data_IF_712230830529
#
_entry.id   IF_712230830529
#
_cell.length_a   1.000
_cell.length_b   1.000
_cell.length_c   1.000
_cell.angle_alpha   90.00
_cell.angle_beta   90.00
_cell.angle_gamma   90.00
#
_symmetry.space_group_name_H-M   'P 1'
#
loop_
_entity.id
_entity.type
_entity.pdbx_description
1 polymer ?
#
# COMPACT_ATOMS: atom_id res chain seq x y z
N UNK A 1 1.52 42.55 -14.72
CA UNK A 1 1.21 43.02 -13.14
C UNK A 1 0.98 41.54 -12.52
N UNK A 2 1.35 40.66 -12.37
CA UNK A 2 0.67 39.12 -11.47
C UNK A 2 0.93 39.56 -10.41
N UNK A 3 -0.31 39.82 -9.62
CA UNK A 3 -0.56 40.36 -8.32
C UNK A 3 -0.85 38.54 -7.69
N UNK A 4 0.54 38.46 -7.14
CA UNK A 4 0.67 37.58 -6.18
C UNK A 4 -0.01 36.97 -5.45
N UNK A 5 -0.98 36.15 -5.27
CA UNK A 5 -1.90 36.04 -4.58
C UNK A 5 -1.45 35.33 -3.60
N UNK A 6 -1.02 36.05 -2.53
CA UNK A 6 -0.13 35.80 -1.47
C UNK A 6 -0.70 34.70 -0.02
N UNK A 7 -2.53 35.21 0.00
CA UNK A 7 -3.04 34.49 0.12
C UNK A 7 -2.93 33.17 0.43
N UNK A 8 -3.19 32.45 -0.87
CA UNK A 8 -3.19 30.81 -1.75
C UNK A 8 -2.03 29.98 -0.94
N UNK A 9 -0.65 31.05 -1.18
CA UNK A 9 0.45 30.28 -0.58
C UNK A 9 0.32 30.35 0.75
N UNK A 10 0.02 31.00 1.65
CA UNK A 10 -0.23 30.77 3.48
C UNK A 10 -1.29 29.91 3.33
N UNK A 11 -2.20 29.66 2.91
CA UNK A 11 -3.45 28.69 3.09
C UNK A 11 -3.14 27.13 2.92
N UNK A 12 -1.96 27.52 1.62
CA UNK A 12 -0.73 26.22 1.32
C UNK A 12 -0.42 25.34 2.77
N UNK A 13 0.56 26.43 2.88
CA UNK A 13 1.84 26.47 4.08
C UNK A 13 0.84 25.56 5.21
N UNK A 14 0.13 26.56 5.75
CA UNK A 14 -0.78 25.95 7.01
C UNK A 14 -1.91 24.85 6.84
N UNK A 15 -2.04 24.03 5.51
CA UNK A 15 -2.66 22.73 5.09
C UNK A 15 -1.62 21.72 4.95
N UNK A 16 -0.52 21.96 4.82
CA UNK A 16 1.03 21.05 4.29
C UNK A 16 1.17 21.01 5.95
N UNK A 17 1.67 22.06 7.04
CA UNK A 17 2.00 21.98 7.97
C UNK A 17 0.95 21.26 9.15
N UNK A 18 -0.21 20.91 8.76
CA UNK A 18 -1.36 20.79 9.69
C UNK A 18 -1.41 19.28 8.98
N UNK A 19 -1.11 19.34 7.93
CA UNK A 19 -0.91 17.15 7.19
C UNK A 19 0.23 16.51 7.93
N UNK A 20 1.21 17.38 8.23
CA UNK A 20 2.00 16.67 8.36
C UNK A 20 2.19 16.71 9.70
N UNK A 21 2.08 17.67 10.22
CA UNK A 21 1.81 17.59 11.90
C UNK A 21 0.83 16.14 12.03
N UNK A 22 -0.70 16.39 11.95
CA UNK A 22 -1.36 15.50 11.87
C UNK A 22 -1.06 13.71 11.63
N UNK A 23 0.06 13.81 10.46
CA UNK A 23 0.86 12.82 9.77
C UNK A 23 2.11 12.37 11.15
N UNK A 24 2.58 13.15 11.84
CA UNK A 24 3.65 12.83 12.31
C UNK A 24 2.87 13.04 14.09
N UNK A 25 1.99 13.28 14.72
CA UNK A 25 0.90 12.72 15.33
C UNK A 25 0.16 11.72 15.59
N UNK A 26 -0.13 11.43 14.07
CA UNK A 26 -0.58 10.05 13.92
C UNK A 26 0.28 9.01 13.92
N UNK A 27 1.90 9.01 13.37
CA UNK A 27 2.52 8.40 14.04
C UNK A 27 3.59 8.57 15.13
N UNK A 28 3.35 9.57 15.66
CA UNK A 28 3.70 9.80 17.27
C UNK A 28 2.83 8.59 18.53
N UNK A 29 1.29 8.83 17.96
CA UNK A 29 0.57 8.44 19.07
C UNK A 29 0.68 6.69 18.71
N UNK A 30 1.05 5.99 18.10
CA UNK A 30 0.76 4.76 17.86
C UNK A 30 1.19 3.41 19.12
N UNK A 31 0.63 4.33 20.27
CA UNK A 31 0.46 3.12 21.91
C UNK A 31 -0.35 2.85 22.52
N UNK A 32 -1.12 1.39 21.94
CA UNK A 32 -2.10 0.78 22.51
C UNK A 32 -3.59 1.30 22.55
N UNK A 33 -4.46 0.65 22.56
CA UNK A 33 -5.86 0.36 22.57
C UNK A 33 -7.00 1.74 22.07
N UNK A 34 -8.20 1.04 21.21
CA UNK A 34 -9.05 1.65 20.84
C UNK A 34 -9.22 3.33 20.75
N UNK A 35 -9.01 3.75 22.02
CA UNK A 35 -8.94 5.31 21.77
C UNK A 35 -7.93 6.09 20.60
N UNK A 36 -7.03 4.96 20.01
CA UNK A 36 -6.53 5.66 19.03
C UNK A 36 -7.71 5.74 17.61
N UNK A 37 -7.95 4.99 17.38
CA UNK A 37 -8.70 5.03 16.41
C UNK A 37 -9.94 6.44 16.38
N UNK A 38 -10.57 6.26 17.80
CA UNK A 38 -11.20 7.40 17.71
C UNK A 38 -10.49 8.66 17.72
N UNK A 39 -9.01 9.05 17.90
CA UNK A 39 -8.38 9.89 17.91
C UNK A 39 -8.02 10.35 16.18
N UNK A 40 -7.82 8.97 15.63
CA UNK A 40 -7.68 9.05 14.48
C UNK A 40 -8.21 9.40 12.90
N UNK A 41 -9.74 9.44 14.09
CA UNK A 41 -11.10 9.63 13.07
C UNK A 41 -10.82 11.39 13.57
N UNK A 42 -11.20 11.69 14.94
CA UNK A 42 -10.99 13.20 15.00
C UNK A 42 -9.94 13.81 14.31
N UNK A 43 -8.97 13.43 14.30
CA UNK A 43 -8.00 14.36 13.35
C UNK A 43 -7.84 14.43 12.14
N UNK A 44 -8.55 13.02 11.49
CA UNK A 44 -9.27 13.76 9.92
C UNK A 44 -10.21 14.21 9.51
N UNK A 45 -11.50 14.16 10.47
CA UNK A 45 -12.25 15.18 10.89
C UNK A 45 -12.35 16.59 10.72
N UNK A 46 -11.59 16.44 11.47
CA UNK A 46 -10.56 18.39 11.57
C UNK A 46 -10.12 18.88 10.40
N UNK A 47 -9.03 17.80 9.78
CA UNK A 47 -8.55 18.15 8.56
C UNK A 47 -9.32 18.34 7.49
N UNK A 48 -10.68 17.71 7.58
CA UNK A 48 -11.60 17.60 6.58
C UNK A 48 -12.24 19.07 7.03
N UNK A 49 -12.64 19.53 8.07
CA UNK A 49 -13.29 20.98 8.38
C UNK A 49 -12.42 21.78 8.16
N UNK A 50 -11.01 22.01 8.04
CA UNK A 50 -9.95 22.87 8.16
C UNK A 50 -9.95 23.21 6.44
N UNK A 51 -9.55 21.98 5.46
CA UNK A 51 -9.91 21.61 4.17
C UNK A 51 -10.71 22.45 3.37
N UNK A 52 -12.32 22.48 4.47
CA UNK A 52 -13.43 22.77 3.28
C UNK A 52 -13.73 24.02 3.79
N UNK A 53 -13.29 24.46 5.04
CA UNK A 53 -12.93 26.30 5.33
C UNK A 53 -12.45 26.92 4.61
N UNK A 54 -11.27 26.59 3.36
CA UNK A 54 -10.53 27.05 2.80
C UNK A 54 -10.98 26.75 1.34
N UNK A 55 -12.13 26.31 0.77
CA UNK A 55 -12.48 25.36 -0.30
C UNK A 55 -13.34 26.84 -0.93
N UNK A 56 -12.40 27.52 -1.78
CA UNK A 56 -13.38 28.32 -2.59
C UNK A 56 -14.39 27.75 -3.69
N UNK A 57 -15.36 27.11 -3.11
CA UNK A 57 -16.68 27.01 -3.71
C UNK A 57 -16.75 27.05 -5.06
N UNK A 58 -16.26 27.84 -5.70
CA UNK A 58 -17.02 28.65 -7.21
C UNK A 58 -16.69 27.87 -8.20
N UNK A 59 -15.53 27.05 -8.22
CA UNK A 59 -14.38 26.04 -9.20
C UNK A 59 -14.78 24.76 -9.09
N UNK A 60 -15.49 24.41 -8.28
CA UNK A 60 -15.93 23.13 -8.38
C UNK A 60 -16.76 22.14 -8.78
N UNK A 61 -16.86 22.23 -10.11
CA UNK A 61 -18.24 21.50 -10.51
C UNK A 61 -18.09 19.98 -10.17
N UNK A 62 -18.76 19.21 -9.05
CA UNK A 62 -18.94 17.98 -8.75
C UNK A 62 -19.29 17.22 -10.26
N UNK A 63 -18.48 15.92 -10.69
CA UNK A 63 -19.00 15.34 -11.57
C UNK A 63 -20.23 14.73 -11.01
N UNK A 64 -20.91 14.64 -11.49
CA UNK A 64 -22.55 13.83 -11.23
C UNK A 64 -21.87 12.64 -11.40
N UNK A 65 -21.36 11.80 -11.97
CA UNK A 65 -21.00 10.37 -11.35
C UNK A 65 -20.27 10.22 -10.93
N UNK A 66 -18.91 11.14 -10.15
CA UNK A 66 -18.10 10.93 -9.00
C UNK A 66 -19.31 10.77 -7.64
N UNK A 67 -20.49 11.79 -7.68
CA UNK A 67 -21.39 11.65 -6.46
C UNK A 67 -22.40 10.52 -6.75
N UNK A 68 -23.10 10.59 -7.23
CA UNK A 68 -23.85 8.98 -7.36
C UNK A 68 -23.10 8.06 -7.09
N UNK A 69 -21.61 7.86 -8.02
CA UNK A 69 -20.92 6.33 -7.06
C UNK A 69 -20.57 6.81 -5.46
N UNK A 70 -20.48 8.07 -4.68
CA UNK A 70 -19.59 8.09 -3.45
C UNK A 70 -21.67 7.48 -2.94
N UNK A 71 -22.23 8.01 -3.29
CA UNK A 71 -23.87 7.68 -2.39
C UNK A 71 -23.63 6.28 -2.79
N UNK A 72 -23.21 5.65 -3.96
CA UNK A 72 -23.72 4.01 -3.94
C UNK A 72 -22.97 3.44 -2.86
N UNK A 73 -21.31 3.90 -3.32
CA UNK A 73 -20.85 3.40 -2.29
C UNK A 73 -21.21 3.15 -0.18
N UNK A 74 -21.72 4.40 -0.25
CA UNK A 74 -22.33 4.47 1.13
C UNK A 74 -23.12 3.80 1.75
N UNK A 75 -24.35 3.60 0.02
CA UNK A 75 -25.82 2.92 0.67
C UNK A 75 -24.99 0.97 0.79
N UNK A 76 -24.10 0.60 -0.05
CA UNK A 76 -23.26 -0.55 -0.05
C UNK A 76 -22.52 -0.88 0.82
N UNK A 77 -21.68 0.15 1.69
CA UNK A 77 -21.17 0.30 2.79
C UNK A 77 -22.28 0.20 4.63
N UNK A 78 -23.19 0.67 3.73
CA UNK A 78 -24.13 0.55 5.12
C UNK A 78 -25.40 -0.40 5.28
N UNK A 79 -25.27 -1.36 4.07
CA UNK A 79 -26.26 -2.21 3.75
C UNK A 79 -25.27 -3.45 4.03
N UNK A 80 -24.12 -3.71 3.84
CA UNK A 80 -23.34 -4.59 4.38
C UNK A 80 -23.05 -4.37 5.75
N UNK A 81 -22.61 -3.35 6.33
CA UNK A 81 -22.41 -2.97 7.71
C UNK A 81 -23.76 -3.46 8.58
N UNK A 82 -24.76 -3.28 8.18
CA UNK A 82 -26.26 -3.62 8.89
C UNK A 82 -26.50 -5.75 8.89
N UNK A 83 -25.53 -6.15 7.58
CA UNK A 83 -25.73 -7.42 7.71
C UNK A 83 -24.49 -8.00 8.66
N UNK A 84 -23.32 -6.98 9.54
CA UNK A 84 -22.70 -7.59 10.03
C UNK A 84 -22.66 -8.69 11.49
N UNK A 85 -22.78 -9.32 11.55
CA UNK A 85 -22.34 -9.97 12.95
C UNK A 85 -21.78 -9.00 13.88
N UNK A 86 -20.95 -7.76 13.88
CA UNK A 86 -20.41 -6.90 14.41
C UNK A 86 -20.70 -5.36 14.25
N UNK A 87 -21.50 -4.97 14.34
CA UNK A 87 -21.99 -3.38 13.64
C UNK A 87 -20.93 -2.55 13.19
N UNK A 88 -20.97 -2.76 15.19
CA UNK A 88 -19.91 -1.40 15.83
C UNK A 88 -18.50 -1.55 15.06
N UNK A 89 -17.57 -2.45 15.16
CA UNK A 89 -16.19 -2.55 14.35
C UNK A 89 -16.27 -2.69 12.05
N UNK A 90 -17.68 -3.03 12.11
CA UNK A 90 -17.70 -2.73 10.87
C UNK A 90 -17.95 -0.93 10.47
N UNK A 91 -18.95 -0.99 10.97
CA UNK A 91 -19.43 0.90 11.47
C UNK A 91 -17.64 1.43 11.48
N UNK A 92 -17.13 1.35 12.21
CA UNK A 92 -15.44 1.83 12.63
C UNK A 92 -14.81 1.83 11.40
N UNK A 93 -14.49 0.50 11.22
CA UNK A 93 -13.48 0.63 9.85
C UNK A 93 -13.92 1.50 8.48
N UNK A 94 -15.69 1.50 8.21
CA UNK A 94 -16.27 1.74 6.78
C UNK A 94 -15.91 3.57 7.15
N UNK A 95 -15.55 3.74 8.77
CA UNK A 95 -15.76 5.21 8.57
C UNK A 95 -14.26 5.75 8.16
N UNK A 96 -13.49 4.72 9.12
CA UNK A 96 -11.59 5.13 8.86
C UNK A 96 -11.30 4.70 7.16
N UNK A 97 -11.94 4.08 6.86
CA UNK A 97 -11.84 4.19 4.64
C UNK A 97 -12.24 4.85 4.62
N UNK A 98 -13.39 5.55 4.47
CA UNK A 98 -14.16 6.70 4.06
C UNK A 98 -13.59 7.82 4.25
N UNK A 99 -12.77 8.00 5.48
CA UNK A 99 -12.38 9.46 5.78
C UNK A 99 -10.88 9.55 4.99
N UNK A 100 -10.15 8.46 4.76
CA UNK A 100 -8.85 8.06 4.17
C UNK A 100 -9.12 8.59 2.65
N UNK A 101 -10.12 8.21 2.32
CA UNK A 101 -10.13 8.25 1.12
C UNK A 101 -10.82 9.97 0.92
N UNK A 102 -11.96 10.13 1.75
CA UNK A 102 -12.46 11.56 1.53
C UNK A 102 -11.34 12.89 1.51
N UNK A 103 -10.24 12.51 2.59
CA UNK A 103 -8.98 13.21 2.58
C UNK A 103 -8.19 13.34 1.28
N UNK A 104 -8.02 12.25 0.42
CA UNK A 104 -7.45 12.10 -0.64
C UNK A 104 -7.83 13.27 -1.50
N UNK A 105 -9.32 12.89 -1.95
CA UNK A 105 -10.22 13.77 -2.33
C UNK A 105 -9.93 15.30 -2.06
N UNK A 106 -10.09 15.61 -1.16
CA UNK A 106 -9.98 17.07 -0.62
C UNK A 106 -8.31 17.28 -0.91
N UNK A 107 -7.18 16.61 -0.52
CA UNK A 107 -5.95 17.36 -1.00
C UNK A 107 -6.01 17.61 -2.41
N UNK A 108 -6.57 16.76 -3.60
CA UNK A 108 -6.84 17.13 -5.00
C UNK A 108 -7.42 18.23 -4.90
N UNK A 109 -8.22 17.94 -4.55
CA UNK A 109 -9.54 19.52 -5.27
C UNK A 109 -8.63 21.12 -4.81
N UNK A 110 -8.24 20.76 -3.07
CA UNK A 110 -7.44 22.19 -2.89
C UNK A 110 -6.21 22.00 -3.29
N UNK A 111 -5.42 20.89 -3.90
CA UNK A 111 -4.16 21.26 -4.14
C UNK A 111 -3.46 20.58 -5.40
N UNK A 112 -4.36 20.07 -6.26
CA UNK A 112 -3.95 19.34 -7.48
C UNK A 112 -2.38 20.17 -8.40
N UNK A 113 -2.78 21.40 -8.61
CA UNK A 113 -1.80 22.54 -9.07
C UNK A 113 -0.87 22.28 -8.41
N UNK A 114 -0.82 22.41 -7.01
CA UNK A 114 0.46 22.60 -6.17
C UNK A 114 1.06 21.32 -5.94
N UNK A 115 0.68 20.21 -6.19
CA UNK A 115 0.31 18.85 -5.86
C UNK A 115 1.47 18.14 -7.21
N UNK A 116 1.26 18.59 -8.20
CA UNK A 116 1.86 17.95 -9.56
C UNK A 116 3.32 18.38 -9.50
N UNK A 117 3.21 20.29 -8.94
CA UNK A 117 4.55 20.64 -8.74
C UNK A 117 5.72 20.19 -7.78
N UNK A 118 5.16 19.57 -6.65
CA UNK A 118 5.48 19.36 -5.51
C UNK A 118 5.99 17.48 -5.58
N UNK A 119 5.40 17.05 -6.52
CA UNK A 119 5.60 15.56 -6.99
C UNK A 119 7.00 14.94 -6.29
N UNK A 120 8.38 15.27 -6.72
CA UNK A 120 9.33 15.19 -6.57
C UNK A 120 9.80 15.24 -4.78
N UNK A 121 9.56 16.64 -4.39
CA UNK A 121 9.65 16.87 -3.27
C UNK A 121 8.58 15.82 -1.97
N UNK A 122 7.08 15.19 -2.66
CA UNK A 122 6.67 14.23 -1.63
C UNK A 122 7.07 13.60 -1.65
N UNK A 123 7.31 12.55 -2.63
CA UNK A 123 8.11 11.21 -2.97
C UNK A 123 9.52 11.30 -2.12
N UNK A 124 10.72 12.54 -1.80
CA UNK A 124 11.56 12.67 -1.34
C UNK A 124 11.07 12.67 0.07
N UNK A 125 9.73 13.02 0.62
CA UNK A 125 9.59 13.28 1.83
C UNK A 125 9.29 11.80 2.48
N UNK A 126 8.40 10.57 1.61
CA UNK A 126 8.55 9.58 1.89
C UNK A 126 9.82 8.58 2.33
N UNK A 127 10.73 9.05 1.25
CA UNK A 127 11.63 8.64 1.44
C UNK A 127 12.41 8.63 2.49
N UNK A 128 12.74 9.98 3.21
CA UNK A 128 13.21 10.69 4.35
C UNK A 128 12.49 10.01 5.41
N UNK A 129 11.46 9.97 5.59
CA UNK A 129 10.67 9.69 6.34
C UNK A 129 10.84 8.41 7.03
N UNK A 130 11.02 7.37 6.31
CA UNK A 130 11.38 6.18 5.92
C UNK A 130 12.90 5.86 6.42
N UNK A 131 13.96 6.71 5.63
CA UNK A 131 14.84 6.33 5.90
C UNK A 131 15.75 6.68 7.44
N UNK A 132 15.04 8.13 8.00
CA UNK A 132 15.34 8.66 8.95
C UNK A 132 14.99 8.17 10.33
N UNK A 133 13.28 8.28 10.07
CA UNK A 133 12.01 7.43 11.33
C UNK A 133 12.76 6.15 11.57
N UNK A 134 12.02 5.48 10.39
CA UNK A 134 11.73 3.92 10.46
C UNK A 134 12.58 3.20 10.26
N UNK A 135 13.49 2.78 9.27
CA UNK A 135 14.56 2.42 9.16
C UNK A 135 15.29 1.78 9.85
N UNK A 136 16.46 2.56 10.67
CA UNK A 136 17.19 2.28 11.98
C UNK A 136 17.03 1.63 12.63
N UNK A 137 15.69 2.36 13.20
CA UNK A 137 15.05 1.70 14.26
C UNK A 137 14.27 0.22 14.00
N UNK A 138 13.86 0.03 13.07
CA UNK A 138 13.29 -1.42 12.85
C UNK A 138 14.29 -2.50 12.33
N UNK A 139 15.33 -1.73 12.12
CA UNK A 139 16.64 -2.94 11.94
C UNK A 139 17.48 -3.31 12.98
N UNK A 140 17.85 -2.02 13.84
CA UNK A 140 18.50 -2.59 14.93
C UNK A 140 17.31 -2.86 16.22
N UNK A 141 16.02 -3.25 16.27
CA UNK A 141 14.73 -3.92 16.92
C UNK A 141 15.29 -5.24 15.70
N UNK A 142 15.38 -5.54 14.63
CA UNK A 142 15.32 -6.78 13.97
C UNK A 142 16.64 -7.24 14.71
N UNK A 143 17.94 -6.66 14.73
CA UNK A 143 19.01 -7.29 14.88
C UNK A 143 19.01 -7.49 16.54
N UNK A 144 18.40 -7.21 17.18
CA UNK A 144 18.06 -7.14 18.81
C UNK A 144 17.55 -8.68 19.23
N UNK A 145 16.55 -8.73 18.35
CA UNK A 145 15.68 -9.75 18.50
C UNK A 145 15.89 -10.98 17.90
N UNK A 146 16.75 -11.23 16.71
CA UNK A 146 17.76 -12.00 16.12
C UNK A 146 17.91 -12.92 17.52
N UNK A 147 17.72 -13.55 17.33
CA UNK A 147 18.51 -14.71 18.72
C UNK A 147 19.61 -15.43 18.23
N UNK A 148 20.70 -15.27 19.07
CA UNK A 148 22.35 -15.45 18.54
C UNK A 148 22.39 -17.01 18.50
N UNK A 149 21.28 -17.77 19.21
CA UNK A 149 21.57 -19.57 19.56
C UNK A 149 21.34 -19.91 18.63
N UNK A 150 22.29 -21.21 17.78
CA UNK A 150 21.69 -22.02 16.90
C UNK A 150 20.07 -22.91 16.75
N UNK A 151 19.56 -23.11 15.35
CA UNK A 151 18.25 -23.18 15.71
C UNK A 151 17.68 -24.63 16.51
N UNK A 152 18.71 -25.62 16.74
CA UNK A 152 18.27 -26.23 17.42
C UNK A 152 18.07 -26.23 18.90
N UNK A 153 18.19 -25.03 19.39
CA UNK A 153 17.73 -24.80 20.85
C UNK A 153 16.76 -23.65 20.82
N UNK A 154 16.08 -23.64 19.82
CA UNK A 154 15.21 -22.61 19.63
C UNK A 154 13.51 -23.33 20.30
N UNK A 155 12.97 -22.77 21.65
CA UNK A 155 11.57 -23.76 21.59
C UNK A 155 10.55 -24.47 20.52
N UNK A 156 10.38 -25.81 20.56
CA UNK A 156 9.34 -26.05 19.16
C UNK A 156 8.75 -25.58 19.34
N UNK A 157 7.90 -24.77 18.51
CA UNK A 157 7.10 -24.36 18.36
C UNK A 157 7.15 -22.20 18.47
N UNK A 158 8.88 -22.03 18.77
CA UNK A 158 9.17 -20.41 18.69
C UNK A 158 8.50 -20.27 17.08
N UNK A 159 7.73 -19.80 16.16
CA UNK A 159 7.23 -19.49 14.98
C UNK A 159 7.65 -18.12 14.63
N UNK A 160 8.81 -18.00 14.08
CA UNK A 160 9.44 -16.31 13.44
C UNK A 160 8.08 -15.42 13.05
N UNK A 161 6.76 -15.87 13.10
CA UNK A 161 5.39 -15.00 12.78
C UNK A 161 4.93 -14.76 14.30
N UNK A 162 5.32 -15.71 15.72
CA UNK A 162 5.13 -14.24 16.72
C UNK A 162 5.65 -13.25 16.80
N UNK A 163 5.36 -12.14 15.74
CA UNK A 163 5.45 -10.59 16.26
C UNK A 163 6.23 -10.00 16.71
N UNK A 164 7.54 -9.69 16.39
CA UNK A 164 9.02 -8.38 16.60
C UNK A 164 8.20 -7.70 17.18
N UNK A 165 8.23 -7.07 18.46
CA UNK A 165 7.90 -5.85 19.08
C UNK A 165 8.42 -5.17 18.17
N UNK A 166 8.41 -4.56 17.16
CA UNK A 166 9.22 -3.52 16.79
C UNK A 166 7.97 -1.76 17.41
N UNK A 167 8.94 -0.93 17.82
CA UNK A 167 8.93 0.22 18.44
C UNK A 167 7.89 1.02 17.75
N UNK A 168 8.27 0.83 16.46
CA UNK A 168 7.32 1.63 15.58
C UNK A 168 5.87 0.55 14.48
N UNK A 169 5.68 -0.25 14.61
CA UNK A 169 5.72 -1.24 13.97
C UNK A 169 4.38 -2.17 14.55
N UNK A 170 3.03 -2.32 14.52
CA UNK A 170 2.73 -3.62 15.06
C UNK A 170 3.02 -5.04 15.14
N UNK A 171 3.77 -5.09 13.34
CA UNK A 171 3.97 -6.26 12.49
C UNK A 171 5.20 -5.48 12.05
N UNK A 172 6.00 -6.54 11.57
CA UNK A 172 6.95 -6.76 10.18
C UNK A 172 6.64 -6.69 8.68
N UNK A 173 5.61 -7.16 8.70
CA UNK A 173 4.62 -6.71 7.42
C UNK A 173 3.93 -5.33 7.29
N UNK A 174 3.84 -4.20 8.33
CA UNK A 174 3.30 -3.06 8.10
C UNK A 174 4.33 -2.31 7.97
N UNK A 175 5.55 -2.43 8.37
CA UNK A 175 7.27 -2.14 7.89
C UNK A 175 7.22 -2.53 6.40
N UNK A 176 7.05 -3.51 5.78
CA UNK A 176 7.22 -4.04 4.74
C UNK A 176 6.20 -3.21 3.81
N UNK A 177 4.95 -2.79 3.85
CA UNK A 177 4.13 -1.63 3.75
C UNK A 177 5.29 -0.61 2.99
N UNK A 178 5.50 0.54 3.76
CA UNK A 178 6.28 1.58 4.14
C UNK A 178 7.63 1.64 3.57
N UNK A 179 8.62 0.43 3.28
CA UNK A 179 9.98 -0.24 2.39
C UNK A 179 9.37 0.36 1.40
N UNK A 180 8.29 -1.36 1.10
CA UNK A 180 7.77 -0.91 -0.79
C UNK A 180 7.40 0.25 -1.34
N UNK A 181 7.13 1.08 -0.72
CA UNK A 181 6.89 1.96 -1.19
C UNK A 181 7.98 3.48 -1.17
N UNK A 182 8.49 3.20 0.12
CA UNK A 182 9.90 3.88 0.12
C UNK A 182 11.03 4.16 -1.28
N UNK A 183 11.34 2.62 -1.22
CA UNK A 183 11.71 1.60 -2.01
C UNK A 183 11.54 2.20 -3.86
N UNK A 184 10.10 2.03 -4.31
CA UNK A 184 9.69 2.27 -4.94
C UNK A 184 9.58 4.24 -5.70
N UNK A 185 9.55 4.89 -4.57
CA UNK A 185 9.60 6.23 -4.77
C UNK A 185 11.06 6.54 -5.12
N UNK A 186 12.10 6.00 -4.29
CA UNK A 186 13.67 6.04 -4.32
C UNK A 186 13.99 5.89 -5.48
N UNK A 187 13.60 4.39 -6.29
CA UNK A 187 13.87 4.05 -7.75
C UNK A 187 13.38 5.50 -8.39
N UNK A 188 12.05 5.86 -8.37
CA UNK A 188 11.61 6.48 -9.09
C UNK A 188 12.68 8.12 -9.59
N UNK A 189 12.42 7.89 -8.40
CA UNK A 189 13.51 9.61 -8.19
C UNK A 189 14.83 9.48 -8.75
N UNK A 190 15.42 8.09 -8.31
CA UNK A 190 16.69 7.86 -9.13
C UNK A 190 16.46 8.12 -10.93
N UNK A 191 15.73 7.57 -11.01
CA UNK A 191 15.49 7.75 -12.75
C UNK A 191 14.99 8.37 -13.29
N UNK A 192 14.21 9.67 -12.71
CA UNK A 192 13.86 10.77 -13.39
C UNK A 192 14.45 11.76 -12.98
N UNK A 193 14.99 11.98 -11.62
CA UNK A 193 15.81 13.61 -11.39
C UNK A 193 17.01 13.58 -11.29
N UNK A 194 17.64 12.69 -11.58
CA UNK A 194 19.01 12.19 -11.38
C UNK A 194 20.14 12.70 -12.17
N UNK A 195 19.61 13.77 -12.79
CA UNK A 195 20.40 15.10 -13.45
C UNK A 195 21.86 15.27 -13.48
N UNK A 196 22.15 15.40 -12.06
CA UNK A 196 23.45 15.68 -11.72
C UNK A 196 24.34 14.18 -10.74
N UNK A 197 25.37 14.28 -10.80
CA UNK A 197 26.16 13.22 -10.34
C UNK A 197 25.88 13.07 -8.93
N UNK A 198 25.92 14.25 -8.31
CA UNK A 198 25.53 14.13 -6.86
C UNK A 198 24.11 13.86 -6.53
N UNK A 199 23.18 14.20 -7.51
CA UNK A 199 21.47 13.89 -7.70
C UNK A 199 21.78 12.34 -7.53
N UNK A 200 22.36 11.80 -8.83
CA UNK A 200 22.23 10.70 -8.52
C UNK A 200 22.77 9.45 -7.99
N UNK A 201 24.26 9.82 -7.29
CA UNK A 201 24.46 8.82 -6.38
C UNK A 201 23.57 9.24 -4.79
N UNK A 202 22.75 10.30 -4.46
CA UNK A 202 22.22 10.50 -3.46
C UNK A 202 20.79 9.44 -3.82
N UNK A 203 20.25 9.58 -4.80
CA UNK A 203 19.44 8.68 -5.01
C UNK A 203 19.32 7.10 -5.00
N UNK A 204 20.70 7.19 -5.89
CA UNK A 204 20.95 5.48 -6.09
C UNK A 204 21.57 4.73 -4.49
N UNK A 205 21.55 5.69 -3.56
CA UNK A 205 22.09 5.54 -2.53
C UNK A 205 20.81 5.21 -1.04
N UNK A 206 20.22 6.22 -1.48
CA UNK A 206 18.81 5.87 -0.68
C UNK A 206 17.81 5.02 -1.19
N UNK A 207 18.02 4.68 -2.63
CA UNK A 207 17.16 3.71 -3.24
C UNK A 207 17.87 1.89 -2.62
N UNK A 208 18.83 2.12 -2.85
CA UNK A 208 19.95 0.81 -2.02
C UNK A 208 19.55 0.36 -0.75
N UNK A 209 19.07 1.33 -0.18
CA UNK A 209 19.14 1.07 1.67
C UNK A 209 17.55 1.08 1.73
N UNK A 210 16.42 1.62 1.04
CA UNK A 210 15.31 1.38 0.96
C UNK A 210 14.77 -0.16 0.40
N UNK A 211 15.54 -0.82 -0.49
CA UNK A 211 15.56 -1.89 -1.43
C UNK A 211 16.04 -3.07 -0.17
N UNK A 212 17.40 -2.61 0.60
CA UNK A 212 17.81 -3.27 1.71
C UNK A 212 16.71 -4.04 2.65
N UNK A 213 16.06 -2.61 3.29
CA UNK A 213 14.79 -2.61 4.34
C UNK A 213 13.83 -3.53 3.70
N UNK A 214 13.42 -3.71 2.07
CA UNK A 214 12.13 -4.10 1.74
C UNK A 214 12.96 -5.85 1.61
N UNK A 215 14.05 -5.85 1.37
CA UNK A 215 14.67 -7.26 0.98
C UNK A 215 14.09 -7.91 3.22
N UNK A 216 15.19 -7.69 3.62
CA UNK A 216 15.36 -8.00 5.02
C UNK A 216 14.03 -7.71 5.89
N UNK A 217 12.52 -7.07 5.36
CA UNK A 217 11.64 -7.58 5.91
C UNK A 217 11.05 -8.65 5.24
N UNK A 218 11.35 -9.96 4.79
CA UNK A 218 11.03 -10.63 4.71
C UNK A 218 9.40 -10.86 3.56
N UNK A 219 8.95 -10.06 3.15
CA UNK A 219 7.64 -9.87 2.63
C UNK A 219 7.38 -10.05 1.54
N UNK A 220 6.89 -11.37 1.11
CA UNK A 220 6.52 -11.62 -0.45
C UNK A 220 5.98 -11.18 -1.28
N UNK A 221 4.98 -10.69 -0.53
CA UNK A 221 4.12 -10.06 -1.22
C UNK A 221 4.87 -8.67 -1.10
N UNK A 222 5.49 -7.63 -0.86
CA UNK A 222 5.98 -6.37 -0.94
C UNK A 222 7.47 -6.46 -2.11
N UNK A 223 7.90 -8.09 -2.12
CA UNK A 223 8.77 -8.12 -3.23
C UNK A 223 7.89 -8.48 -4.28
N UNK A 224 7.40 -8.95 -4.56
CA UNK A 224 6.44 -8.98 -5.58
C UNK A 224 5.87 -7.83 -6.36
N UNK A 225 5.52 -6.94 -5.36
CA UNK A 225 5.09 -5.17 -5.06
C UNK A 225 5.99 -4.85 -6.15
N UNK A 226 7.46 -4.81 -5.59
CA UNK A 226 8.20 -4.32 -6.13
C UNK A 226 9.06 -4.86 -7.69
N UNK A 227 8.64 -5.86 -7.70
CA UNK A 227 9.11 -6.32 -9.08
C UNK A 227 8.27 -6.16 -10.30
N UNK A 228 7.03 -5.98 -9.78
CA UNK A 228 5.39 -5.70 -10.66
C UNK A 228 6.05 -4.28 -11.03
N UNK A 229 6.30 -3.48 -9.91
CA UNK A 229 6.26 -2.33 -10.12
C UNK A 229 7.97 -1.91 -11.09
N UNK A 230 8.47 -2.73 -10.79
CA UNK A 230 10.01 -1.98 -12.27
C UNK A 230 9.41 -2.83 -13.30
N UNK A 231 8.51 -3.81 -13.71
CA UNK A 231 8.36 -4.31 -14.88
C UNK A 231 7.31 -3.62 -15.53
N UNK A 232 6.79 -2.86 -14.52
CA UNK A 232 5.66 -1.97 -15.12
C UNK A 232 6.23 -0.24 -15.88
N UNK A 233 7.54 -0.03 -15.02
CA UNK A 233 7.82 1.48 -14.77
C UNK A 233 8.76 1.30 -15.85
N UNK A 234 9.80 -0.07 -16.01
CA UNK A 234 10.54 -0.21 -17.50
C UNK A 234 9.40 -0.55 -19.00
N UNK A 235 8.67 -0.72 -18.76
CA UNK A 235 7.92 -0.76 -19.43
C UNK A 235 7.31 0.18 -20.35
N UNK A 236 6.42 1.00 -19.10
CA UNK A 236 5.85 2.49 -19.47
C UNK A 236 7.13 3.09 -20.20
N UNK A 237 8.46 2.79 -19.14
CA UNK A 237 9.57 3.84 -20.11
C UNK A 237 10.35 3.80 -21.59
N UNK A 238 10.29 2.62 -21.22
CA UNK A 238 11.52 1.51 -22.92
C UNK A 238 10.87 0.86 -23.52
N UNK A 239 9.69 0.06 -23.57
CA UNK A 239 8.63 -1.03 -23.93
C UNK A 239 8.81 -1.84 -23.61
N UNK A 240 8.24 -3.14 -24.06
CA UNK A 240 8.07 -4.43 -23.64
C UNK A 240 9.35 -5.01 -24.22
N UNK A 241 10.36 -5.07 -25.26
CA UNK A 241 11.38 -6.14 -24.91
C UNK A 241 12.57 -5.65 -23.98
N UNK A 242 12.40 -4.30 -23.21
CA UNK A 242 13.51 -4.01 -22.18
C UNK A 242 12.60 -4.35 -21.18
N UNK A 243 11.06 -4.19 -20.78
CA UNK A 243 10.99 -4.61 -19.77
C UNK A 243 11.02 -6.24 -19.07
N UNK A 244 10.54 -6.99 -19.87
CA UNK A 244 10.91 -8.53 -19.82
C UNK A 244 12.86 -8.66 -19.73
N UNK A 245 13.46 -8.31 -20.06
CA UNK A 245 14.58 -8.36 -20.04
C UNK A 245 15.40 -7.63 -18.39
N UNK A 246 14.55 -6.39 -17.78
CA UNK A 246 14.90 -5.88 -16.78
C UNK A 246 14.47 -6.91 -15.75
N UNK A 247 13.15 -7.24 -16.18
CA UNK A 247 12.60 -8.13 -15.25
C UNK A 247 12.98 -9.40 -15.09
N UNK A 248 13.45 -10.21 -15.68
CA UNK A 248 14.27 -11.51 -15.95
C UNK A 248 15.61 -10.95 -14.85
N UNK A 249 16.49 -9.94 -15.04
CA UNK A 249 17.56 -9.86 -14.55
C UNK A 249 17.38 -9.72 -13.24
N UNK A 250 16.00 -8.86 -12.72
CA UNK A 250 15.67 -8.17 -11.46
C UNK A 250 15.41 -9.67 -10.43
N UNK A 251 14.50 -10.52 -11.17
CA UNK A 251 14.08 -11.84 -11.03
C UNK A 251 15.83 -12.63 -10.67
N UNK A 252 16.59 -12.60 -11.15
CA UNK A 252 17.79 -13.66 -10.80
C UNK A 252 18.61 -12.48 -9.90
N UNK A 253 18.61 -11.76 -9.78
CA UNK A 253 19.44 -10.87 -8.91
C UNK A 253 18.64 -11.03 -7.21
N UNK A 254 17.46 -10.40 -7.31
CA UNK A 254 16.85 -10.50 -6.27
C UNK A 254 16.56 -12.25 -5.73
N UNK A 255 16.70 -13.25 -7.06
CA UNK A 255 16.63 -14.82 -7.06
C UNK A 255 18.28 -15.31 -6.51
N UNK A 256 19.42 -14.74 -6.44
CA UNK A 256 20.73 -14.45 -6.12
C UNK A 256 21.08 -14.13 -4.45
N UNK A 257 20.19 -12.85 -4.47
CA UNK A 257 20.27 -12.03 -2.85
C UNK A 257 19.98 -13.38 -2.36
N UNK A 258 18.46 -13.63 -2.45
CA UNK A 258 18.06 -14.69 -1.75
C UNK A 258 18.61 -16.04 -1.28
N UNK A 259 19.66 -16.10 -2.56
CA UNK A 259 20.15 -17.72 -2.17
C UNK A 259 21.35 -17.18 -1.53
N UNK A 260 22.12 -15.69 -1.65
CA UNK A 260 23.28 -15.83 -0.66
C UNK A 260 22.69 -15.48 0.48
N UNK A 261 21.61 -14.76 0.83
CA UNK A 261 21.06 -14.97 2.54
C UNK A 261 20.63 -16.25 2.81
N UNK A 262 20.83 -17.24 1.80
CA UNK A 262 20.38 -18.76 2.25
C UNK A 262 21.46 -19.52 2.99
N UNK A 263 22.90 -18.96 2.22
CA UNK A 263 23.55 -19.25 2.19
C UNK A 263 24.57 -18.94 3.36
N UNK A 264 24.33 -17.42 3.79
CA UNK A 264 24.94 -17.06 4.99
C UNK A 264 24.40 -17.69 6.60
N UNK A 265 24.87 -17.50 7.51
CA UNK A 265 25.13 -18.25 8.48
C UNK A 265 23.53 -17.73 9.54
N UNK A 266 22.91 -16.99 8.85
CA UNK A 266 21.47 -17.44 8.54
C UNK A 266 20.36 -18.24 8.39
N UNK A 267 20.86 -19.45 8.04
CA UNK A 267 20.59 -20.85 7.88
C UNK A 267 19.68 -21.22 8.71
N UNK A 268 19.32 -21.04 9.94
CA UNK A 268 18.29 -21.25 10.65
C UNK A 268 16.92 -20.96 10.38
N UNK A 269 16.72 -19.60 9.86
CA UNK A 269 15.46 -18.95 8.97
C UNK A 269 15.06 -20.02 7.89
N UNK A 270 15.98 -20.52 7.30
CA UNK A 270 16.39 -20.86 5.62
C UNK A 270 15.87 -22.58 5.75
N UNK A 271 16.27 -23.28 6.70
CA UNK A 271 15.90 -24.87 7.34
C UNK A 271 14.20 -24.52 7.68
N UNK A 272 13.83 -23.45 8.50
CA UNK A 272 12.53 -24.19 8.74
C UNK A 272 11.59 -23.35 8.16
N UNK A 273 12.25 -22.23 7.09
CA UNK A 273 11.23 -22.16 5.70
C UNK A 273 11.18 -23.58 4.60
N UNK A 274 12.28 -24.31 4.32
CA UNK A 274 12.76 -25.34 3.55
C UNK A 274 12.32 -26.69 4.28
N UNK A 275 11.94 -27.01 5.40
CA UNK A 275 11.08 -28.02 6.04
C UNK A 275 9.62 -28.04 6.08
N UNK A 276 9.73 -26.54 5.82
CA UNK A 276 8.08 -26.61 5.30
C UNK A 276 7.82 -27.22 3.88
N UNK A 277 8.80 -27.35 2.73
CA UNK A 277 8.76 -27.99 1.87
C UNK A 277 8.61 -29.26 1.51
N UNK A 278 9.07 -30.13 2.66
CA UNK A 278 9.09 -31.00 2.57
C UNK A 278 8.13 -32.18 3.10
N UNK A 279 6.58 -32.39 1.84
CA UNK A 279 5.93 -33.60 2.64
C UNK A 279 6.15 -34.82 3.09
N UNK A 280 5.24 -35.15 3.79
CA UNK A 280 4.91 -36.92 3.78
C UNK A 280 3.38 -37.05 4.20
N UNK A 281 2.89 -37.47 2.58
CA UNK A 281 1.96 -38.28 2.85
C UNK A 281 0.66 -37.72 1.80
N UNK A 282 -0.17 -38.83 0.76
CA UNK A 282 -1.21 -37.83 -0.11
C UNK A 282 -2.25 -37.35 -0.14
N UNK A 283 -1.89 -36.41 1.10
CA UNK A 283 -2.66 -34.75 0.64
C UNK A 283 -1.47 -33.77 0.48
N UNK A 284 -0.40 -34.21 -0.09
CA UNK A 284 0.78 -33.41 0.13
C UNK A 284 0.70 -31.84 -0.66
N UNK A 285 -0.11 -31.84 -1.68
CA UNK A 285 -0.29 -31.01 -2.81
C UNK A 285 -0.62 -29.91 -2.44
N UNK A 286 -2.03 -29.95 -1.53
CA UNK A 286 -2.70 -28.50 -0.67
C UNK A 286 -1.68 -28.09 0.31
N UNK A 287 -1.27 -29.36 0.97
CA UNK A 287 -0.30 -28.93 2.00
C UNK A 287 1.17 -28.12 1.76
N UNK A 288 1.63 -28.89 1.28
CA UNK A 288 2.82 -27.95 0.19
C UNK A 288 2.76 -26.59 -0.12
N UNK A 289 1.13 -26.68 -0.81
CA UNK A 289 1.25 -24.93 -1.40
C UNK A 289 0.52 -24.36 -0.35
N UNK A 290 -0.46 -25.29 0.74
CA UNK A 290 -0.55 -24.27 1.83
C UNK A 290 0.80 -23.72 3.25
N UNK A 291 1.76 -24.60 2.96
CA UNK A 291 3.10 -23.73 3.58
C UNK A 291 3.52 -23.14 2.61
N UNK A 292 3.85 -23.14 1.37
CA UNK A 292 4.63 -22.22 0.18
C UNK A 292 3.94 -20.77 0.55
N UNK A 293 2.31 -20.99 0.91
CA UNK A 293 1.50 -19.58 0.89
C UNK A 293 1.34 -19.19 2.22
N UNK A 294 1.55 -19.77 3.44
CA UNK A 294 1.30 -19.41 4.80
C UNK A 294 -0.26 -19.19 5.19
N UNK A 295 -1.03 -20.63 4.37
CA UNK A 295 -2.07 -21.06 4.84
C UNK A 295 -3.09 -20.16 3.84
N UNK A 296 -2.54 -19.13 3.26
CA UNK A 296 -3.48 -18.39 2.17
C UNK A 296 -4.17 -19.06 1.45
N UNK A 297 -4.33 -20.53 0.70
CA UNK A 297 -4.99 -21.04 0.04
C UNK A 297 -6.04 -21.48 0.44
N UNK A 298 -5.74 -21.98 2.08
CA UNK A 298 -7.13 -22.67 2.42
C UNK A 298 -7.98 -21.27 2.85
N UNK A 299 -7.66 -20.35 3.52
CA UNK A 299 -8.16 -18.96 3.92
C UNK A 299 -9.07 -18.51 2.75
N UNK A 300 -8.57 -18.41 1.24
CA UNK A 300 -9.10 -17.82 0.34
C UNK A 300 -10.20 -19.21 0.21
N UNK A 301 -10.16 -20.29 0.11
CA UNK A 301 -11.30 -21.26 -0.05
C UNK A 301 -12.52 -20.93 0.91
N UNK A 302 -11.87 -20.89 2.26
CA UNK A 302 -13.23 -20.36 3.16
C UNK A 302 -13.07 -18.66 3.03
N UNK A 303 -12.96 -17.83 2.18
CA UNK A 303 -14.06 -16.73 1.94
C UNK A 303 -14.36 -17.00 1.25
N UNK A 304 -14.08 -17.54 -0.01
CA UNK A 304 -14.84 -17.96 -1.06
C UNK A 304 -16.25 -18.69 -0.51
N UNK A 305 -16.06 -19.52 0.19
CA UNK A 305 -17.68 -20.53 0.68
C UNK A 305 -18.20 -19.47 1.58
N UNK A 306 -17.74 -18.38 2.70
CA UNK A 306 -18.38 -17.73 3.39
C UNK A 306 -18.96 -16.68 2.03
N UNK A 307 -18.33 -16.51 0.67
CA UNK A 307 -19.31 -15.31 -0.01
C UNK A 307 -20.08 -16.15 -0.40
N UNK A 308 -20.46 -17.02 -0.54
CA UNK A 308 -21.42 -17.93 -1.43
C UNK A 308 -22.85 -18.04 -0.01
N UNK A 309 -22.51 -17.72 0.99
CA UNK A 309 -23.69 -17.87 2.20
C UNK A 309 -23.85 -16.78 2.08
N UNK A 310 -23.25 -15.32 1.59
CA UNK A 310 -23.57 -14.20 1.73
C UNK A 310 -23.77 -13.76 0.29
N UNK A 311 -24.17 -13.92 -1.08
CA UNK A 311 -23.25 -13.54 -2.02
C UNK A 311 -24.08 -12.38 -2.74
N UNK A 312 -25.05 -11.39 -2.20
CA UNK A 312 -25.32 -9.94 -2.50
C UNK A 312 -24.46 -8.77 -2.02
N UNK A 313 -24.52 -8.99 -0.60
CA UNK A 313 -24.24 -8.26 0.39
C UNK A 313 -22.99 -8.56 0.93
N UNK A 314 -22.67 -9.53 1.20
CA UNK A 314 -21.47 -10.31 2.10
C UNK A 314 -21.75 -10.22 3.27
N UNK A 315 -20.98 -10.29 4.31
CA UNK A 315 -21.06 -10.52 5.83
C UNK A 315 -20.63 -9.18 6.61
N UNK A 316 -20.37 -8.22 5.36
CA UNK A 316 -19.69 -7.01 6.15
C UNK A 316 -18.58 -6.30 6.21
N UNK A 317 -18.39 -5.17 6.20
CA UNK A 317 -16.55 -5.01 6.56
C UNK A 317 -16.08 -5.18 7.63
N UNK A 318 -14.88 -6.11 7.41
CA UNK A 318 -13.57 -6.58 8.16
C UNK A 318 -14.80 -8.07 8.82
N UNK A 319 -15.53 -8.92 7.76
CA UNK A 319 -16.17 -9.85 8.50
C UNK A 319 -15.13 -10.81 8.63
N UNK A 320 -13.93 -10.95 8.16
CA UNK A 320 -13.08 -12.23 8.50
C UNK A 320 -12.69 -12.20 9.74
N UNK A 321 -12.40 -11.44 10.29
CA UNK A 321 -12.00 -11.73 12.16
C UNK A 321 -12.98 -12.38 12.65
N UNK A 322 -14.32 -12.05 12.58
CA UNK A 322 -15.17 -12.68 13.45
C UNK A 322 -15.51 -14.69 12.63
N UNK A 323 -16.19 -14.03 11.63
CA UNK A 323 -16.02 -15.67 10.81
C UNK A 323 -14.79 -16.71 10.90
N UNK A 324 -13.74 -16.44 10.80
CA UNK A 324 -12.55 -16.88 11.13
C UNK A 324 -12.81 -17.50 12.16
N UNK A 325 -13.06 -16.80 13.03
CA UNK A 325 -12.90 -16.94 15.09
C UNK A 325 -13.31 -18.74 15.31
N UNK A 326 -13.95 -19.49 14.62
CA UNK A 326 -13.95 -21.06 15.03
C UNK A 326 -13.19 -21.99 13.75
N UNK A 327 -12.50 -21.30 13.28
CA UNK A 327 -11.82 -21.73 12.37
C UNK A 327 -10.40 -22.44 12.49
N UNK A 328 -9.28 -23.05 12.24
CA UNK A 328 -7.78 -23.09 12.19
C UNK A 328 -7.73 -22.30 11.87
N UNK A 329 -7.84 -20.71 11.65
CA UNK A 329 -7.56 -19.92 11.32
C UNK A 329 -7.63 -18.42 11.69
N UNK A 330 -8.30 -18.86 13.18
CA UNK A 330 -9.17 -17.80 14.25
C UNK A 330 -8.04 -16.68 14.33
N UNK A 331 -6.74 -16.83 14.29
CA UNK A 331 -5.28 -15.61 13.75
C UNK A 331 -5.41 -14.79 12.82
N UNK A 332 -6.24 -14.95 11.84
CA UNK A 332 -6.22 -14.63 10.36
C UNK A 332 -7.23 -13.19 10.63
N UNK A 333 -6.74 -12.14 10.76
CA UNK A 333 -7.62 -10.94 10.50
C UNK A 333 -8.58 -10.82 8.87
N UNK A 334 -8.36 -11.42 7.87
CA UNK A 334 -8.61 -10.83 6.55
C UNK A 334 -7.86 -12.49 5.70
N UNK A 335 -8.50 -12.75 4.13
CA UNK A 335 -8.17 -13.46 3.89
C UNK A 335 -6.76 -13.06 2.85
N UNK A 336 -5.91 -11.82 3.46
CA UNK A 336 -5.45 -11.42 2.51
C UNK A 336 -5.38 -11.67 0.50
N UNK A 337 -6.49 -11.10 0.57
CA UNK A 337 -6.38 -11.11 -1.01
C UNK A 337 -7.92 -10.43 -1.30
N UNK A 338 -7.51 -9.37 -1.87
CA UNK A 338 -8.78 -7.96 -2.34
C UNK A 338 -9.96 -8.66 -2.64
N UNK A 339 -10.01 -9.70 -3.77
CA UNK A 339 -10.74 -10.38 -4.56
C UNK A 339 -11.36 -10.77 -3.67
N UNK A 340 -11.32 -11.77 -3.06
CA UNK A 340 -11.83 -12.62 -2.03
C UNK A 340 -12.02 -12.12 -1.03
N UNK A 341 -11.70 -10.86 -0.37
CA UNK A 341 -11.75 -10.08 1.16
C UNK A 341 -13.33 -9.57 0.53
N UNK A 342 -13.03 -8.56 -0.62
CA UNK A 342 -14.57 -7.50 -1.29
C UNK A 342 -15.59 -8.33 -1.20
N UNK A 343 -15.28 -9.58 -2.21
CA UNK A 343 -16.61 -10.37 -1.98
C UNK A 343 -17.40 -11.02 -0.93
N UNK A 344 -16.52 -11.54 -0.02
CA UNK A 344 -16.81 -11.97 1.40
C UNK A 344 -17.31 -10.94 1.80
N UNK A 345 -16.82 -9.58 2.47
CA UNK A 345 -17.53 -8.50 3.44
C UNK A 345 -18.46 -7.77 2.46
N UNK A 346 -18.65 -7.65 0.93
CA UNK A 346 -19.55 -6.82 0.21
C UNK A 346 -20.28 -7.41 -0.98
N UNK A 347 -19.78 -8.96 -0.94
CA UNK A 347 -20.65 -9.75 -1.86
C UNK A 347 -20.40 -9.22 -3.18
N UNK A 348 -21.17 -9.88 -4.24
CA UNK A 348 -20.84 -9.53 -5.60
C UNK A 348 -20.98 -7.94 -5.86
N UNK A 349 -21.67 -7.34 -5.07
CA UNK A 349 -22.23 -5.53 -5.57
C UNK A 349 -21.28 -5.02 -4.55
N UNK A 350 -20.34 -5.15 -4.36
CA UNK A 350 -18.94 -4.67 -4.10
C UNK A 350 -18.16 -5.07 -4.50
N UNK A 351 -17.70 -6.23 -5.37
CA UNK A 351 -16.93 -6.68 -6.25
C UNK A 351 -17.57 -6.01 -7.58
N UNK A 352 -18.03 -5.89 -8.12
CA UNK A 352 -18.72 -4.78 -9.47
C UNK A 352 -18.77 -3.28 -9.21
N UNK A 353 -18.43 -2.64 -7.64
CA UNK A 353 -18.06 -1.82 -7.70
C UNK A 353 -16.99 -1.24 -7.91
N UNK A 354 -15.71 -2.51 -7.44
CA UNK A 354 -14.04 -2.54 -7.67
C UNK A 354 -14.21 -2.27 -9.09
N UNK A 355 -14.41 -3.77 -9.50
CA UNK A 355 -14.44 -3.92 -11.03
C UNK A 355 -14.34 -2.02 -11.92
N UNK A 356 -15.54 -1.41 -11.37
CA UNK A 356 -16.22 -0.98 -12.00
C UNK A 356 -15.03 0.29 -11.80
N UNK A 357 -14.61 0.55 -10.64
CA UNK A 357 -14.06 2.33 -10.07
C UNK A 357 -12.48 1.76 -10.97
N UNK A 358 -11.70 0.47 -10.99
CA UNK A 358 -10.94 0.30 -11.87
C UNK A 358 -10.62 0.65 -13.47
N UNK A 359 -12.07 -0.11 -14.19
CA UNK A 359 -11.93 0.23 -15.64
C UNK A 359 -12.80 1.69 -15.73
N UNK A 360 -13.44 2.21 -14.85
CA UNK A 360 -13.86 3.71 -14.86
C UNK A 360 -12.27 4.94 -14.92
N UNK A 361 -12.08 4.77 -13.77
CA UNK A 361 -10.76 5.25 -13.25
C UNK A 361 -9.45 5.20 -13.70
N UNK A 362 -9.18 3.77 -13.48
CA UNK A 362 -7.61 3.51 -13.60
C UNK A 362 -7.54 3.05 -15.22
N UNK A 363 -8.33 2.85 -16.21
CA UNK A 363 -7.79 2.29 -17.79
C UNK A 363 -7.75 3.38 -18.47
N UNK A 364 -8.74 4.49 -18.29
CA UNK A 364 -8.28 5.27 -18.82
C UNK A 364 -7.08 6.35 -18.73
N UNK A 365 -6.78 6.40 -17.74
CA UNK A 365 -5.31 7.01 -17.01
C UNK A 365 -4.32 6.17 -17.46
N UNK A 366 -4.24 4.91 -17.37
CA UNK A 366 -3.30 3.59 -17.90
C UNK A 366 -2.85 4.02 -19.70
N UNK A 367 -4.43 4.06 -20.47
CA UNK A 367 -4.60 4.40 -21.82
C UNK A 367 -3.58 5.49 -22.44
N UNK A 368 -3.94 6.53 -21.47
CA UNK A 368 -3.83 8.04 -21.27
C UNK A 368 -1.80 8.23 -21.46
N UNK A 369 -1.45 7.57 -20.65
CA UNK A 369 -0.14 7.81 -19.98
C UNK A 369 0.63 6.57 -20.88
N UNK A 370 -0.35 5.98 -21.53
CA UNK A 370 0.52 4.74 -22.46
C UNK A 370 0.47 5.29 -23.80
N UNK A 371 -0.78 6.36 -24.16
CA UNK A 371 -0.22 7.37 -25.37
C UNK A 371 0.12 8.01 -25.84
N UNK A 372 0.66 8.57 -24.59
CA UNK A 372 1.28 10.02 -24.51
C UNK A 372 3.02 9.65 -23.83
N UNK A 373 3.43 8.38 -23.81
CA UNK A 373 4.95 7.73 -23.54
C UNK A 373 5.90 7.74 -23.87
N UNK A 374 6.43 9.04 -24.83
CA UNK A 374 7.43 9.12 -25.65
C UNK A 374 8.29 9.99 -24.04
N UNK A 375 7.87 10.41 -22.58
CA UNK A 375 8.75 10.53 -22.00
C UNK A 375 8.26 10.18 -20.64
N UNK A 376 8.38 8.96 -19.92
CA UNK A 376 7.30 8.67 -18.62
C UNK A 376 8.25 9.44 -17.85
N UNK A 377 7.63 10.65 -16.76
CA UNK A 377 8.07 10.95 -16.16
C UNK A 377 7.28 10.60 -14.89
N UNK A 378 6.87 11.31 -14.07
CA UNK A 378 6.16 11.04 -12.83
C UNK A 378 4.59 10.29 -12.79
N UNK A 379 4.09 10.68 -13.99
CA UNK A 379 3.16 10.09 -14.50
C UNK A 379 3.01 8.45 -14.25
N UNK A 380 3.71 7.95 -15.25
CA UNK A 380 3.66 6.81 -15.41
C UNK A 380 4.81 5.59 -13.89
N UNK A 381 5.69 6.70 -13.12
CA UNK A 381 5.60 5.99 -12.05
C UNK A 381 4.89 5.74 -11.19
N UNK A 382 4.10 6.71 -10.76
CA UNK A 382 2.64 6.82 -10.04
C UNK A 382 1.84 5.49 -10.56
N UNK A 383 1.82 5.35 -12.01
CA UNK A 383 0.88 4.27 -12.27
C UNK A 383 1.63 2.85 -12.09
N UNK A 384 3.02 3.09 -12.24
CA UNK A 384 3.61 1.63 -11.90
C UNK A 384 4.13 1.38 -10.54
N UNK A 385 3.71 2.07 -9.24
CA UNK A 385 3.70 2.12 -7.96
C UNK A 385 2.01 1.73 -7.92
N UNK A 386 1.02 1.94 -8.12
CA UNK A 386 -0.37 1.74 -8.36
C UNK A 386 -0.14 0.12 -8.43
N UNK A 387 0.10 -0.03 -9.66
CA UNK A 387 0.40 -1.42 -10.09
C UNK A 387 0.71 -2.53 -9.24
N UNK A 388 1.95 -2.11 -8.52
CA UNK A 388 2.81 -2.63 -7.34
C UNK A 388 2.09 -3.25 -6.26
N UNK A 389 1.30 -1.69 -5.75
CA UNK A 389 0.16 -1.79 -4.96
C UNK A 389 -1.07 -2.92 -5.30
N UNK A 390 -1.47 -3.28 -6.49
CA UNK A 390 -2.44 -4.04 -6.96
C UNK A 390 -2.17 -5.33 -6.71
N UNK A 391 -0.78 -5.89 -7.33
CA UNK A 391 -0.23 -7.08 -7.51
C UNK A 391 0.10 -7.81 -5.94
N UNK A 392 0.58 -6.49 -5.30
CA UNK A 392 0.70 -6.38 -3.57
C UNK A 392 -0.66 -7.05 -2.84
N UNK A 393 -1.86 -6.40 -3.33
CA UNK A 393 -3.36 -6.83 -2.66
C UNK A 393 -3.51 -8.15 -2.84
N UNK A 394 -3.19 -8.72 -4.08
CA UNK A 394 -3.16 -10.57 -4.06
C UNK A 394 -2.58 -11.23 -2.81
N UNK A 395 -2.09 -10.73 -2.23
CA UNK A 395 -0.88 -11.84 -0.91
C UNK A 395 -1.18 -10.77 -0.11
N UNK A 396 -1.11 -9.63 0.21
CA UNK A 396 -1.60 -8.98 1.62
C UNK A 396 -2.66 -8.24 2.00
N UNK A 397 -2.99 -7.95 3.08
CA UNK A 397 -4.21 -6.94 3.28
C UNK A 397 -3.85 -5.40 2.79
N UNK A 398 -3.12 -5.08 1.90
CA UNK A 398 -2.84 -3.84 1.80
C UNK A 398 -4.01 -2.73 1.63
N UNK A 399 -5.20 -2.96 1.21
CA UNK A 399 -6.51 -2.02 0.73
C UNK A 399 -7.07 -2.65 3.07
N UNK A 400 -6.75 -3.12 3.60
CA UNK A 400 -7.44 -3.50 4.64
C UNK A 400 -6.59 -2.50 5.96
N UNK A 401 -5.29 -2.28 6.05
CA UNK A 401 -4.75 -1.51 6.77
C UNK A 401 -4.57 0.02 6.26
N UNK A 402 -4.44 0.62 7.11
CA UNK A 402 -4.53 2.49 7.06
C UNK A 402 -3.78 2.96 6.71
N UNK A 403 -2.37 2.33 7.22
CA UNK A 403 -1.26 2.96 6.70
C UNK A 403 -0.73 2.84 4.87
N UNK A 404 -0.89 1.41 4.49
CA UNK A 404 -0.49 1.23 3.47
C UNK A 404 -2.14 2.04 1.84
N UNK A 405 -3.06 2.16 2.82
CA UNK A 405 -4.15 2.93 2.24
C UNK A 405 -4.02 4.38 2.01
N UNK A 406 -3.42 5.03 3.20
CA UNK A 406 -3.20 6.55 3.19
C UNK A 406 -2.05 6.38 1.98
N UNK A 407 -0.93 5.73 1.65
CA UNK A 407 -0.10 5.65 0.57
C UNK A 407 -0.64 5.73 -0.26
N UNK A 408 -1.54 4.62 -0.88
CA UNK A 408 -2.15 4.18 -2.08
C UNK A 408 -3.11 5.80 -2.03
N UNK A 409 -3.69 6.30 -1.57
CA UNK A 409 -4.16 7.71 -1.70
C UNK A 409 -3.53 8.75 -2.12
N UNK A 410 -2.18 8.56 -0.94
CA UNK A 410 -1.21 10.15 -1.61
C UNK A 410 -0.81 9.81 -2.77
N UNK A 411 -0.30 8.21 -3.16
CA UNK A 411 -0.19 8.27 -4.27
C UNK A 411 -1.09 8.32 -5.65
N UNK A 412 -2.51 8.39 -6.03
CA UNK A 412 -3.64 7.87 -6.48
C UNK A 412 -3.67 9.71 -6.61
N UNK A 413 -3.52 10.26 -5.48
CA UNK A 413 -4.12 11.70 -5.89
C UNK A 413 -2.61 12.36 -6.51
N UNK A 414 -1.49 11.93 -6.22
CA UNK A 414 -0.59 12.54 -7.26
C UNK A 414 -0.57 12.19 -9.10
N UNK A 415 -1.12 11.13 -9.18
CA UNK A 415 -1.19 10.57 -10.34
C UNK A 415 -2.26 11.86 -11.02
N UNK A 416 -3.48 11.49 -10.52
CA UNK A 416 -4.65 12.82 -11.13
C UNK A 416 -4.54 13.80 -10.82
N UNK A 417 -3.71 14.58 -10.33
CA UNK A 417 -2.79 15.83 -10.12
C UNK A 417 -2.15 15.85 -11.56
N UNK A 418 -1.36 14.99 -11.93
CA UNK A 418 -0.08 15.69 -13.56
C UNK A 418 -1.12 15.18 -14.48
N UNK A 419 -2.53 14.05 -14.50
CA UNK A 419 -3.38 14.23 -15.26
C UNK A 419 -4.05 15.29 -15.83
N UNK A 420 -4.77 15.91 -15.07
CA UNK A 420 -4.89 16.94 -15.49
C UNK A 420 -4.51 18.34 -15.74
N UNK A 421 -3.10 18.37 -15.51
CA UNK A 421 -2.25 19.32 -16.43
C UNK A 421 -1.97 19.35 -17.69
N UNK A 422 -2.29 18.40 -18.43
CA UNK A 422 -1.70 17.66 -19.60
C UNK A 422 -0.08 17.79 -19.38
N UNK A 423 0.18 17.36 -18.33
CA UNK A 423 2.06 17.40 -18.64
C UNK A 423 2.41 16.16 -19.30
N UNK A 424 1.80 15.79 -20.13
CA UNK A 424 2.44 14.67 -20.91
C UNK A 424 2.37 15.25 -22.61
N UNK A 425 2.27 16.71 -22.55
CA UNK A 425 2.50 17.62 -23.78
C UNK A 425 3.67 18.44 -23.73
N UNK A 426 3.95 19.22 -22.52
CA UNK A 426 5.22 19.75 -22.40
C UNK A 426 6.25 18.78 -21.91
N UNK A 427 6.97 18.57 -22.75
CA UNK A 427 8.58 18.26 -22.52
C UNK A 427 9.49 18.68 -23.34
N UNK A 428 9.78 19.73 -23.08
CA UNK A 428 11.35 20.23 -24.49
C UNK A 428 12.02 19.09 -24.42
N UNK A 429 12.27 18.83 -25.67
CA UNK A 429 12.95 17.94 -27.06
C UNK A 429 14.16 17.96 -26.10
#
# INVERSE_FOLDING_TARGET
MLIHNSKTTQSLRLVICVSIVAYILLWLLDTRHFYLILKQLQLIVLSMVVATLFLDTKKIRPNSALCIWSIIFVVIATLSTNASLNYLVSSIKIWLDFFLIAFGVLLWLVFSKQLSKSTELILLVIVLVFLIGSCPTTLLELYDQMPVEPLGSWPEGFELTHSFDLSLYEHLRVYSFHAFIAAASAYSLWRIEAKSKGKKYFYLCCFAVCLLALLLAYGRGSILAFLVFVACDTYLAYGVSRAIKVLGLNILLIGLIYALFMFTPFSVVSEYLFSSFLPGGDGEVLQIANSVSSGRLTMWVEGINLAKESPVFGHGASSAVWLFADTPYSFASQPHNVFVQITMDYGFVGACVLIWIVCSLYIPIVINVIKESHSVGYGGALLAILAGYAAYSLTDGVFYHPYPLLHFTIISVLLFSLENRGYCKDIPS
#
